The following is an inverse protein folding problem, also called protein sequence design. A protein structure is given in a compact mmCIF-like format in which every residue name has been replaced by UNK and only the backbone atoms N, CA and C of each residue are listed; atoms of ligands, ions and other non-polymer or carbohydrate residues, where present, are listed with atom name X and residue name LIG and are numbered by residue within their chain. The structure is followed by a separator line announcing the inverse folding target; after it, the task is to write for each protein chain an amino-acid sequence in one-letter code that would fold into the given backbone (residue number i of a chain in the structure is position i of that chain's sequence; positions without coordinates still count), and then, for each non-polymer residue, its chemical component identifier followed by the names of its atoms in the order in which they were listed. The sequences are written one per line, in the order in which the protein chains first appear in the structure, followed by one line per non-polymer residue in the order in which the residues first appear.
data_IF_662694603631
#
_entry.id   IF_662694603631
#
_cell.length_a   1.000
_cell.length_b   1.000
_cell.length_c   1.000
_cell.angle_alpha   90.00
_cell.angle_beta   90.00
_cell.angle_gamma   90.00
#
_symmetry.space_group_name_H-M   'P 1'
#
loop_
_entity.id
_entity.type
_entity.pdbx_description
1 polymer ?
#
# COMPACT_ATOMS: atom_id res chain seq x y z
N UNK A 1 -14.90 10.84 -6.86
CA UNK A 1 -13.53 10.36 -6.19
C UNK A 1 -13.39 9.11 -5.49
N UNK A 2 -12.27 8.39 -5.68
CA UNK A 2 -12.45 7.54 -4.94
C UNK A 2 -13.05 6.21 -6.15
N UNK A 3 -13.03 6.47 -6.90
CA UNK A 3 -13.72 5.20 -8.01
C UNK A 3 -12.88 4.16 -7.88
N UNK A 4 -11.92 4.30 -7.48
CA UNK A 4 -11.08 3.15 -8.16
C UNK A 4 -10.78 2.35 -6.42
N UNK A 5 -11.65 3.18 -5.51
CA UNK A 5 -12.03 2.74 -3.98
C UNK A 5 -12.93 1.69 -3.97
N UNK A 6 -14.49 2.46 -4.34
CA UNK A 6 -15.46 2.16 -4.36
C UNK A 6 -16.02 1.35 -5.48
N UNK A 7 -15.51 1.65 -6.56
CA UNK A 7 -16.02 1.01 -7.95
C UNK A 7 -16.92 1.26 -8.47
N UNK A 8 -18.19 0.42 -8.94
CA UNK A 8 -19.34 0.65 -9.53
C UNK A 8 -19.88 -0.46 -9.48
N UNK A 9 -21.64 -0.75 -10.02
CA UNK A 9 -22.14 -1.74 -10.08
C UNK A 9 -22.37 -1.62 -11.86
N UNK A 10 -22.48 -2.97 -12.52
CA UNK A 10 -22.86 -3.33 -13.79
C UNK A 10 -23.90 -4.19 -13.85
N UNK A 11 -23.69 -5.08 -15.06
CA UNK A 11 -25.13 -5.65 -15.10
C UNK A 11 -24.28 -7.29 -15.51
N UNK A 12 -24.54 -8.21 -15.12
CA UNK A 12 -24.30 -9.43 -15.40
C UNK A 12 -25.09 -9.94 -16.41
N UNK A 13 -24.23 -11.31 -17.11
CA UNK A 13 -24.79 -11.54 -18.10
C UNK A 13 -26.47 -12.19 -18.09
N UNK A 14 -27.16 -12.36 -17.32
CA UNK A 14 -28.45 -12.38 -17.58
C UNK A 14 -28.88 -11.09 -16.77
N UNK A 15 -28.43 -9.42 -16.97
CA UNK A 15 -29.23 -8.70 -17.07
C UNK A 15 -29.42 -8.17 -15.39
N UNK A 16 -29.24 -8.76 -14.11
CA UNK A 16 -29.16 -8.40 -13.25
C UNK A 16 -27.75 -7.55 -12.97
N UNK A 17 -28.55 -6.63 -12.19
CA UNK A 17 -27.10 -5.70 -11.19
C UNK A 17 -26.09 -6.15 -10.07
N UNK A 18 -24.91 -5.74 -10.76
CA UNK A 18 -24.27 -6.54 -9.64
C UNK A 18 -22.94 -5.48 -9.86
N UNK A 19 -22.32 -5.52 -8.77
CA UNK A 19 -21.07 -5.13 -8.30
C UNK A 19 -20.03 -5.66 -9.76
N UNK A 20 -19.13 -4.79 -10.18
CA UNK A 20 -17.94 -4.90 -11.08
C UNK A 20 -16.87 -4.78 -10.80
N UNK A 21 -16.10 -4.06 -9.97
CA UNK A 21 -14.92 -3.48 -9.34
C UNK A 21 -14.89 -2.71 -8.05
N UNK A 22 -13.52 -2.44 -7.52
CA UNK A 22 -13.64 -1.83 -6.28
C UNK A 22 -14.33 -2.62 -5.14
N UNK A 23 -14.76 -2.04 -4.20
CA UNK A 23 -15.84 -2.65 -2.78
C UNK A 23 -16.72 -3.17 -3.26
N UNK A 24 -17.64 -2.66 -5.05
CA UNK A 24 -19.04 -3.09 -5.03
C UNK A 24 -18.84 -4.47 -5.69
N UNK A 25 -17.00 -4.51 -6.29
CA UNK A 25 -17.10 -5.98 -7.11
C UNK A 25 -16.64 -6.86 -5.43
N UNK A 26 -15.91 -6.26 -5.15
CA UNK A 26 -14.92 -7.77 -4.26
C UNK A 26 -16.19 -7.64 -2.77
N UNK A 27 -17.11 -7.00 -2.88
CA UNK A 27 -18.24 -7.61 -1.67
C UNK A 27 -19.52 -7.87 -2.32
N UNK A 28 -19.73 -7.93 -3.39
CA UNK A 28 -20.67 -8.22 -4.41
C UNK A 28 -21.82 -8.89 -3.83
N UNK A 29 -21.49 -10.05 -3.28
CA UNK A 29 -22.41 -11.68 -2.52
C UNK A 29 -22.61 -10.78 -1.07
N UNK A 30 -22.06 -9.86 -0.60
CA UNK A 30 -22.29 -9.55 0.58
C UNK A 30 -23.15 -8.03 0.90
N UNK A 31 -23.09 -7.29 -0.44
CA UNK A 31 -23.86 -6.11 -0.72
C UNK A 31 -25.18 -6.47 -1.52
N UNK A 32 -25.26 -7.90 -2.33
CA UNK A 32 -26.71 -8.06 -3.34
C UNK A 32 -27.65 -8.53 -2.67
N UNK A 33 -27.02 -9.08 -1.43
CA UNK A 33 -28.62 -10.02 -0.70
C UNK A 33 -28.86 -11.37 -1.23
N UNK A 34 -30.34 -11.60 -1.32
CA UNK A 34 -30.70 -12.91 -1.57
C UNK A 34 -32.17 -12.82 -2.53
N UNK A 35 -32.55 -12.55 -3.33
CA UNK A 35 -34.00 -12.50 -4.27
C UNK A 35 -34.72 -13.36 -3.60
N UNK A 36 -35.82 -12.52 -3.22
CA UNK A 36 -37.26 -13.56 -2.45
C UNK A 36 -38.25 -14.11 -3.81
N UNK A 37 -38.98 -15.01 -3.68
CA UNK A 37 -40.33 -15.63 -4.87
C UNK A 37 -41.42 -16.03 -4.31
N UNK A 38 -42.15 -15.42 -5.25
CA UNK A 38 -43.23 -15.46 -5.16
C UNK A 38 -44.10 -16.26 -6.31
N UNK A 39 -44.20 -17.68 -5.76
CA UNK A 39 -45.05 -18.68 -7.21
C UNK A 39 -46.30 -17.89 -6.22
N UNK A 40 -47.26 -18.12 -7.87
CA UNK A 40 -48.94 -18.03 -7.63
C UNK A 40 -49.60 -18.67 -8.93
N UNK A 41 -50.39 -19.41 -8.61
CA UNK A 41 -51.27 -19.82 -10.36
C UNK A 41 -52.08 -18.29 -10.75
N UNK A 42 -52.28 -18.38 -12.05
CA UNK A 42 -52.62 -17.24 -12.30
C UNK A 42 -54.26 -17.77 -13.67
N UNK A 43 -55.35 -17.50 -13.27
CA UNK A 43 -56.50 -17.61 -14.59
C UNK A 43 -56.49 -17.06 -15.87
N UNK A 44 -57.00 -17.70 -16.69
CA UNK A 44 -56.88 -17.64 -18.09
C UNK A 44 -56.78 -15.77 -18.56
N UNK A 45 -57.54 -15.25 -17.54
CA UNK A 45 -57.61 -13.61 -17.54
C UNK A 45 -56.43 -12.96 -16.84
N UNK A 46 -55.31 -13.91 -16.08
CA UNK A 46 -54.09 -13.22 -15.76
C UNK A 46 -54.02 -12.78 -14.00
N UNK A 47 -55.60 -13.12 -13.51
CA UNK A 47 -55.82 -12.67 -12.20
C UNK A 47 -55.00 -13.84 -11.12
N UNK A 48 -55.12 -13.68 -9.94
CA UNK A 48 -54.23 -14.38 -8.93
C UNK A 48 -55.48 -15.28 -8.40
N UNK A 49 -55.55 -16.75 -8.75
CA UNK A 49 -56.28 -17.76 -7.85
C UNK A 49 -56.00 -17.95 -6.49
N UNK A 50 -56.80 -17.33 -5.98
CA UNK A 50 -56.61 -17.53 -4.35
C UNK A 50 -56.63 -18.85 -3.73
N UNK A 51 -57.21 -19.49 -4.39
CA UNK A 51 -56.91 -21.64 -3.72
C UNK A 51 -55.67 -22.06 -4.38
N UNK A 52 -54.90 -21.57 -5.60
CA UNK A 52 -53.72 -21.97 -5.77
C UNK A 52 -52.66 -22.53 -4.82
N UNK A 53 -51.48 -23.18 -5.02
CA UNK A 53 -50.32 -23.55 -4.16
C UNK A 53 -49.42 -22.25 -3.91
N UNK A 54 -49.63 -21.36 -3.12
CA UNK A 54 -48.69 -20.37 -2.83
C UNK A 54 -47.57 -20.69 -1.89
N UNK A 55 -46.02 -20.73 -2.89
CA UNK A 55 -44.94 -21.15 -1.91
C UNK A 55 -44.31 -18.91 -1.72
N UNK A 56 -44.14 -18.46 -0.80
CA UNK A 56 -43.34 -17.30 -0.84
C UNK A 56 -42.03 -17.30 0.21
N UNK A 57 -40.89 -16.87 -0.27
CA UNK A 57 -39.72 -17.04 -0.03
C UNK A 57 -39.82 -15.55 0.10
N UNK A 58 -39.71 -14.89 1.56
CA UNK A 58 -38.75 -13.61 1.56
C UNK A 58 -37.45 -13.11 0.90
N UNK A 59 -37.42 -12.11 0.76
CA UNK A 59 -36.03 -11.67 0.18
C UNK A 59 -35.24 -11.31 1.30
N UNK A 60 -34.04 -11.55 1.03
CA UNK A 60 -33.25 -10.92 2.60
C UNK A 60 -32.20 -9.91 1.66
N UNK A 61 -31.83 -8.67 2.17
CA UNK A 61 -31.63 -7.33 1.69
C UNK A 61 -30.18 -7.88 2.48
N UNK A 62 -28.85 -7.05 1.23
CA UNK A 62 -27.47 -7.21 1.22
C UNK A 62 -27.37 -6.71 2.86
N UNK A 63 -26.12 -6.75 3.03
CA UNK A 63 -25.20 -5.75 4.00
C UNK A 63 -24.82 -4.81 3.71
N UNK A 64 -24.60 -4.32 4.87
CA UNK A 64 -23.99 -2.71 4.66
C UNK A 64 -22.19 -2.89 4.97
N UNK A 65 -21.33 -2.46 4.03
CA UNK A 65 -20.19 -2.51 4.32
C UNK A 65 -19.61 -0.85 4.73
N UNK A 66 -18.76 -1.14 6.48
CA UNK A 66 -18.55 0.27 7.05
C UNK A 66 -17.01 0.57 6.03
N UNK A 67 -16.48 1.25 5.84
CA UNK A 67 -15.13 1.73 5.68
C UNK A 67 -14.48 1.92 6.70
N UNK A 68 -12.84 1.85 6.37
CA UNK A 68 -12.30 2.23 7.60
C UNK A 68 -11.82 4.20 6.97
N UNK A 69 -12.20 4.39 5.88
CA UNK A 69 -12.11 5.88 5.34
C UNK A 69 -12.82 7.05 6.21
N UNK A 70 -11.66 7.58 6.41
CA UNK A 70 -12.26 9.33 6.83
C UNK A 70 -12.87 10.25 5.64
N UNK A 71 -13.95 10.26 5.96
CA UNK A 71 -15.15 10.80 4.30
C UNK A 71 -13.96 12.36 4.47
N UNK A 72 -13.42 13.30 5.61
CA UNK A 72 -12.87 14.61 5.21
C UNK A 72 -11.42 14.02 5.08
N UNK A 73 -11.14 13.59 5.82
CA UNK A 73 -9.56 13.21 5.33
C UNK A 73 -9.28 12.56 3.78
N UNK A 74 -10.00 11.65 3.63
CA UNK A 74 -10.02 11.48 2.34
C UNK A 74 -10.59 12.73 0.82
N UNK A 75 -11.62 12.93 0.97
CA UNK A 75 -11.56 14.42 0.38
C UNK A 75 -10.29 15.52 0.01
N UNK A 76 -10.20 15.97 1.57
CA UNK A 76 -8.67 17.05 1.49
C UNK A 76 -7.81 16.38 0.53
N UNK A 77 -7.22 14.92 0.63
CA UNK A 77 -6.24 14.63 0.13
C UNK A 77 -6.31 14.06 -1.06
N UNK A 78 -7.23 13.11 -1.51
CA UNK A 78 -7.42 13.37 -3.18
C UNK A 78 -7.56 14.68 -4.01
N UNK A 79 -8.69 15.55 -3.12
CA UNK A 79 -8.36 16.73 -4.03
C UNK A 79 -6.91 17.35 -4.39
N UNK A 80 -6.27 17.50 -3.21
CA UNK A 80 -4.34 17.91 -3.32
C UNK A 80 -4.13 17.19 -4.17
N UNK A 81 -4.73 16.13 -4.30
CA UNK A 81 -3.41 15.02 -5.20
C UNK A 81 -3.95 15.69 -6.41
N UNK A 82 -4.91 15.52 -6.69
CA UNK A 82 -5.23 16.44 -8.28
C UNK A 82 -4.94 17.16 -8.86
N UNK A 83 -4.98 18.39 -7.71
CA UNK A 83 -4.04 19.91 -7.67
C UNK A 83 -2.61 19.67 -8.15
N UNK A 84 -2.25 18.56 -7.60
CA UNK A 84 -0.82 18.71 -7.33
C UNK A 84 0.10 17.34 -9.01
N UNK A 85 -0.87 17.01 -8.76
CA UNK A 85 -1.03 16.45 -10.65
C UNK A 85 -0.73 17.24 -11.79
N UNK A 86 -2.28 17.82 -11.43
CA UNK A 86 -2.30 19.07 -12.55
C UNK A 86 -0.99 20.24 -12.75
N UNK A 87 -0.72 20.53 -11.35
CA UNK A 87 0.41 21.32 -11.29
C UNK A 87 1.71 21.29 -11.91
N UNK A 88 1.99 19.94 -11.63
CA UNK A 88 3.50 19.77 -11.70
C UNK A 88 3.72 18.37 -12.85
N UNK A 89 2.43 18.75 -13.69
CA UNK A 89 2.09 18.13 -14.93
C UNK A 89 2.40 16.68 -15.19
N UNK A 90 2.07 15.91 -13.85
CA UNK A 90 2.60 14.42 -13.94
C UNK A 90 1.69 13.65 -14.42
N UNK A 91 2.01 12.48 -15.02
CA UNK A 91 1.67 10.97 -15.60
C UNK A 91 0.32 10.65 -14.67
N UNK A 92 0.31 10.69 -13.14
CA UNK A 92 -0.37 10.32 -12.11
C UNK A 92 -0.02 10.03 -10.62
N UNK A 93 -0.69 9.89 -10.21
CA UNK A 93 -0.19 9.95 -8.76
C UNK A 93 -0.87 9.22 -7.62
N UNK A 94 -0.60 8.98 -6.34
CA UNK A 94 -1.44 8.19 -5.46
C UNK A 94 -0.79 8.58 -4.22
N UNK A 95 -2.03 8.57 -2.84
CA UNK A 95 -2.35 8.74 -1.58
C UNK A 95 -2.43 7.73 -0.94
N UNK A 96 -1.87 7.04 -0.04
CA UNK A 96 -2.49 6.08 1.22
C UNK A 96 -2.00 6.93 2.29
N UNK A 97 -2.94 6.68 3.55
CA UNK A 97 -3.19 7.34 5.35
C UNK A 97 -3.23 5.68 5.74
N UNK A 98 -2.25 5.19 6.49
CA UNK A 98 -2.34 4.36 7.28
C UNK A 98 -2.39 4.96 8.86
N UNK A 99 -3.09 4.54 9.72
CA UNK A 99 -3.48 4.76 11.09
C UNK A 99 -2.40 3.39 11.64
N UNK A 100 -1.39 3.57 12.04
CA UNK A 100 -0.11 2.42 11.92
C UNK A 100 -0.28 1.22 13.28
N UNK A 101 -1.10 1.59 14.13
CA UNK A 101 -1.67 1.30 15.41
C UNK A 101 -2.66 -0.14 15.09
N UNK A 102 -3.50 -0.17 13.45
CA UNK A 102 -4.43 -1.20 13.76
C UNK A 102 -4.54 -1.22 12.35
N UNK A 103 -3.67 -0.82 10.77
CA UNK A 103 -3.97 -0.87 9.84
C UNK A 103 -4.80 0.12 9.09
N UNK A 104 -5.99 0.34 9.54
CA UNK A 104 -6.97 1.46 9.48
C UNK A 104 -6.42 1.88 7.55
N UNK A 105 -7.11 1.95 6.40
CA UNK A 105 -6.56 3.26 5.42
C UNK A 105 -8.03 4.24 5.91
N UNK A 106 -7.19 5.19 6.77
CA UNK A 106 -7.92 6.31 6.67
C UNK A 106 -8.44 7.05 5.10
N UNK A 107 -7.41 6.89 3.93
CA UNK A 107 -7.91 7.88 3.24
C UNK A 107 -6.50 6.81 1.86
N UNK A 108 -7.36 6.39 0.47
CA UNK A 108 -6.84 6.01 -0.39
C UNK A 108 -7.78 6.89 -1.77
N UNK A 109 -6.31 7.39 -2.60
CA UNK A 109 -6.42 8.52 -3.46
C UNK A 109 -5.75 8.11 -4.67
N UNK A 110 -6.21 8.02 -6.13
CA UNK A 110 -5.26 7.82 -7.22
C UNK A 110 -5.51 9.18 -8.17
N UNK A 111 -4.95 9.27 -9.18
CA UNK A 111 -5.02 9.99 -10.53
C UNK A 111 -4.43 9.07 -11.28
N UNK A 112 -5.02 8.74 -12.58
CA UNK A 112 -6.50 9.20 -12.93
C UNK A 112 -7.98 8.28 -12.09
N UNK A 113 -8.14 9.23 -12.19
CA UNK A 113 -9.84 8.74 -11.02
C UNK A 113 -11.28 8.95 -12.40
N UNK A 114 -12.44 8.16 -11.74
CA UNK A 114 -13.20 7.97 -12.47
C UNK A 114 -14.52 8.53 -11.65
N UNK A 115 -15.71 8.66 -12.55
CA UNK A 115 -16.92 8.75 -11.47
C UNK A 115 -17.54 7.60 -11.73
N UNK A 116 -17.95 6.49 -10.53
CA UNK A 116 -18.76 5.70 -10.69
C UNK A 116 -19.94 5.58 -11.18
N UNK A 117 -20.66 6.71 -11.02
CA UNK A 117 -21.76 6.85 -12.11
C UNK A 117 -22.08 7.31 -13.21
N UNK A 118 -20.93 7.34 -13.99
CA UNK A 118 -20.39 7.45 -15.23
C UNK A 118 -19.11 6.73 -15.66
N UNK A 119 -19.06 5.05 -15.32
CA UNK A 119 -18.11 4.18 -15.56
C UNK A 119 -18.06 4.13 -16.99
N UNK A 120 -19.10 4.04 -17.93
CA UNK A 120 -19.39 3.82 -18.93
C UNK A 120 -18.71 5.09 -20.03
N UNK A 121 -18.74 5.60 -19.06
CA UNK A 121 -18.19 6.81 -20.63
C UNK A 121 -16.52 7.45 -20.11
N UNK A 122 -15.72 6.26 -19.37
CA UNK A 122 -14.33 6.53 -19.11
C UNK A 122 -13.33 6.41 -20.23
N UNK A 123 -12.83 7.14 -20.73
CA UNK A 123 -12.21 7.56 -22.18
C UNK A 123 -10.77 6.50 -21.79
N UNK A 124 -10.09 6.39 -20.98
CA UNK A 124 -9.05 5.43 -20.84
C UNK A 124 -9.27 4.69 -19.96
N UNK A 125 -8.83 3.50 -20.02
CA UNK A 125 -8.83 2.07 -18.98
C UNK A 125 -7.93 2.40 -17.85
N UNK A 126 -6.48 2.99 -18.13
CA UNK A 126 -5.97 2.77 -17.21
C UNK A 126 -6.27 3.74 -15.77
N UNK A 127 -7.45 4.01 -16.34
CA UNK A 127 -8.44 5.07 -14.81
C UNK A 127 -9.02 4.00 -13.68
N UNK A 128 -9.52 3.48 -14.42
CA UNK A 128 -9.79 1.71 -13.37
C UNK A 128 -8.60 1.52 -12.81
N UNK A 129 -7.51 1.35 -12.92
CA UNK A 129 -6.41 0.80 -12.03
C UNK A 129 -6.23 1.17 -10.97
N UNK A 130 -6.40 1.13 -9.67
CA UNK A 130 -6.48 1.71 -8.54
C UNK A 130 -4.63 1.67 -8.54
N UNK A 131 -3.88 3.22 -8.45
CA UNK A 131 -2.61 3.47 -8.45
C UNK A 131 -2.12 2.83 -6.88
N UNK A 132 -2.92 2.83 -5.79
CA UNK A 132 -2.50 2.44 -4.57
C UNK A 132 -2.14 0.78 -4.36
N UNK A 133 -2.89 0.34 -5.10
CA UNK A 133 -2.63 -1.40 -4.83
C UNK A 133 -2.20 -1.94 -6.05
N UNK A 134 -2.16 -1.17 -7.13
CA UNK A 134 -1.78 -2.22 -8.75
C UNK A 134 -0.94 -1.56 -9.40
N UNK A 135 -0.91 -0.40 -9.35
CA UNK A 135 0.48 0.25 -9.65
C UNK A 135 1.85 0.31 -9.30
N UNK A 136 2.35 -0.84 -9.50
CA UNK A 136 3.89 -1.04 -8.64
C UNK A 136 4.85 -0.11 -9.46
N UNK A 137 5.84 0.32 -8.64
CA UNK A 137 7.32 1.04 -9.23
C UNK A 137 8.32 0.66 -8.69
N UNK A 138 9.34 1.04 -8.92
CA UNK A 138 10.75 0.63 -8.09
C UNK A 138 10.77 2.10 -6.73
N UNK A 139 10.63 1.51 -6.06
CA UNK A 139 10.56 2.96 -4.75
C UNK A 139 11.53 3.93 -4.47
N UNK A 140 13.30 3.31 -5.32
CA UNK A 140 14.18 4.10 -5.19
C UNK A 140 14.29 4.52 -3.67
N UNK A 141 14.99 5.53 -3.47
CA UNK A 141 15.49 5.80 -2.17
C UNK A 141 14.59 6.28 -0.54
N UNK A 142 13.44 6.18 -0.99
CA UNK A 142 12.53 5.72 0.38
C UNK A 142 12.63 4.18 0.59
N UNK A 143 13.21 3.40 -0.16
CA UNK A 143 13.24 1.73 0.27
C UNK A 143 14.53 1.86 1.21
N UNK A 144 15.42 2.89 1.67
CA UNK A 144 16.96 2.89 2.15
C UNK A 144 16.35 2.58 3.89
N UNK A 145 15.27 3.17 3.72
CA UNK A 145 14.73 3.12 5.68
C UNK A 145 14.61 1.87 5.87
N UNK A 146 13.79 0.73 5.05
CA UNK A 146 13.90 -0.23 5.01
C UNK A 146 15.19 -1.45 5.75
N UNK A 147 16.26 -0.91 4.63
CA UNK A 147 17.48 -1.72 4.22
C UNK A 147 18.08 -1.13 5.64
N UNK A 148 17.92 0.14 5.90
CA UNK A 148 18.96 0.45 7.45
C UNK A 148 17.99 -0.13 8.69
N UNK A 149 17.47 -0.32 8.31
CA UNK A 149 16.36 -0.80 9.73
C UNK A 149 16.69 -2.53 10.04
N UNK A 150 16.79 -3.04 8.97
CA UNK A 150 17.13 -3.96 8.99
C UNK A 150 18.81 -4.40 9.42
N UNK A 151 19.62 -3.44 8.73
CA UNK A 151 20.47 -3.45 9.25
C UNK A 151 20.96 -3.16 10.92
N UNK A 152 20.47 -2.28 11.36
CA UNK A 152 20.68 -2.10 12.40
C UNK A 152 19.60 -2.71 13.49
N UNK A 153 18.63 -3.94 13.24
CA UNK A 153 18.18 -4.79 13.70
C UNK A 153 18.84 -5.83 13.87
N UNK A 154 19.41 -6.06 13.17
CA UNK A 154 20.76 -7.43 13.26
C UNK A 154 21.87 -7.33 13.96
N UNK A 155 21.93 -5.37 14.52
CA UNK A 155 23.38 -4.89 15.28
C UNK A 155 24.33 -4.87 14.71
N UNK A 156 24.32 -5.34 12.65
CA UNK A 156 25.41 -4.74 11.89
C UNK A 156 26.09 -3.50 11.81
N UNK A 157 25.22 -2.68 11.72
CA UNK A 157 25.55 -1.09 11.79
C UNK A 157 24.15 -0.58 13.28
N UNK A 158 24.75 0.71 13.37
CA UNK A 158 24.37 1.65 14.58
C UNK A 158 24.34 2.80 13.76
N UNK A 159 23.40 4.01 14.50
CA UNK A 159 23.11 5.09 14.01
C UNK A 159 24.55 5.86 13.77
N UNK A 160 25.63 5.37 14.19
CA UNK A 160 26.89 6.74 14.82
C UNK A 160 28.08 5.20 14.07
N UNK A 161 27.48 4.19 13.26
CA UNK A 161 28.52 3.37 12.64
C UNK A 161 29.22 4.43 11.56
N UNK A 162 30.54 4.39 11.46
CA UNK A 162 31.12 5.58 10.70
C UNK A 162 31.16 4.66 9.32
N UNK A 163 31.54 5.35 7.71
CA UNK A 163 31.56 4.83 6.74
C UNK A 163 32.43 5.96 5.68
N UNK A 164 33.12 5.56 5.30
CA UNK A 164 33.89 6.90 4.39
C UNK A 164 33.61 5.96 2.68
N UNK A 165 32.58 7.37 2.63
CA UNK A 165 32.05 7.22 1.06
C UNK A 165 32.92 8.41 0.17
N UNK A 166 33.41 7.14 -1.17
CA UNK A 166 34.26 7.52 -1.97
C UNK A 166 33.34 8.29 -3.41
N UNK A 167 32.41 8.17 -2.94
CA UNK A 167 30.87 8.05 -4.16
C UNK A 167 30.68 7.01 -5.07
N UNK A 168 31.11 6.23 -5.52
CA UNK A 168 30.93 5.30 -6.05
C UNK A 168 31.33 3.68 -5.25
N UNK A 169 31.29 2.48 -5.81
CA UNK A 169 31.49 1.35 -5.75
C UNK A 169 30.93 0.58 -6.84
N UNK A 170 32.37 -0.49 -6.70
CA UNK A 170 32.03 -1.06 -7.76
C UNK A 170 31.77 -2.66 -7.55
N UNK A 171 31.05 -3.42 -7.61
CA UNK A 171 30.34 -4.58 -7.10
C UNK A 171 31.23 -5.61 -7.98
N UNK A 172 32.30 -6.74 -7.52
CA UNK A 172 32.82 -7.48 -8.39
C UNK A 172 31.91 -8.51 -9.65
N UNK A 173 32.77 -8.27 -10.25
CA UNK A 173 32.22 -9.36 -11.47
C UNK A 173 31.37 -8.17 -12.87
N UNK A 174 30.68 -6.92 -12.52
CA UNK A 174 30.14 -6.07 -13.17
C UNK A 174 30.93 -4.73 -13.41
N UNK A 175 30.64 -4.34 -14.91
CA UNK A 175 31.38 -3.40 -15.88
C UNK A 175 31.39 -2.26 -15.56
N UNK A 176 30.39 -1.34 -14.47
CA UNK A 176 30.43 -0.29 -14.02
C UNK A 176 30.34 0.03 -12.56
N UNK A 177 30.80 0.87 -11.95
CA UNK A 177 30.51 1.04 -10.49
C UNK A 177 28.87 2.00 -10.49
N UNK A 178 28.35 1.86 -9.26
CA UNK A 178 27.01 2.17 -8.51
C UNK A 178 27.47 3.50 -7.92
N UNK A 179 26.86 5.01 -8.61
CA UNK A 179 27.23 6.03 -8.19
C UNK A 179 25.94 6.59 -6.82
N UNK A 180 26.30 7.80 -5.85
CA UNK A 180 25.42 8.42 -5.25
C UNK A 180 25.23 9.33 -6.61
N UNK A 181 24.13 9.90 -6.05
CA UNK A 181 23.59 11.08 -7.23
C UNK A 181 24.26 12.10 -7.30
N UNK A 182 24.00 12.60 -8.17
CA UNK A 182 24.78 13.64 -8.77
C UNK A 182 26.33 13.31 -9.08
N UNK A 183 27.23 12.08 -8.58
CA UNK A 183 28.41 11.99 -8.89
C UNK A 183 29.37 12.62 -7.00
N UNK A 184 27.99 12.77 -6.42
CA UNK A 184 28.79 12.96 -4.71
C UNK A 184 29.56 12.24 -4.20
N UNK A 185 30.22 13.19 -3.04
CA UNK A 185 31.49 12.16 -2.39
C UNK A 185 31.29 13.29 -0.91
N UNK A 186 31.08 12.18 -0.05
CA UNK A 186 30.57 12.86 1.49
C UNK A 186 31.86 12.66 2.28
N UNK A 187 32.52 11.86 2.13
CA UNK A 187 33.89 11.33 2.86
C UNK A 187 33.17 10.65 3.91
N UNK A 188 33.77 10.75 5.33
CA UNK A 188 33.60 10.01 6.15
C UNK A 188 32.48 10.38 6.97
N UNK A 189 31.07 9.68 6.92
CA UNK A 189 29.85 10.00 7.66
C UNK A 189 29.54 8.71 8.46
N UNK A 190 28.34 9.26 9.21
CA UNK A 190 27.50 8.45 10.25
C UNK A 190 26.34 7.34 9.21
N UNK A 191 25.89 6.61 9.97
CA UNK A 191 24.72 5.99 9.23
C UNK A 191 22.91 6.80 9.00
N UNK A 192 23.21 8.03 9.95
CA UNK A 192 22.10 8.94 10.16
C UNK A 192 22.23 9.90 8.99
N UNK A 193 23.90 10.61 8.68
CA UNK A 193 24.04 10.71 7.29
C UNK A 193 23.94 10.43 6.07
N UNK A 194 23.84 9.11 6.42
CA UNK A 194 23.72 8.21 5.10
C UNK A 194 22.33 8.15 4.79
N UNK A 195 21.26 8.36 5.65
CA UNK A 195 19.71 8.70 5.24
C UNK A 195 19.86 9.67 5.21
N UNK A 196 20.44 11.01 5.62
CA UNK A 196 20.15 12.28 5.76
C UNK A 196 20.09 13.23 4.08
N UNK A 197 20.86 12.43 3.97
CA UNK A 197 22.04 12.72 2.24
C UNK A 197 21.74 11.58 1.68
N UNK A 198 20.75 10.92 1.69
CA UNK A 198 20.43 9.50 1.02
C UNK A 198 22.17 8.79 0.29
N UNK A 199 22.86 8.84 1.06
CA UNK A 199 23.85 7.99 0.32
C UNK A 199 23.81 6.60 -0.07
N UNK A 200 23.88 6.11 -1.42
CA UNK A 200 23.18 4.89 -1.79
C UNK A 200 24.81 3.83 -1.69
N UNK A 201 26.15 4.43 -1.62
CA UNK A 201 27.27 3.79 -1.42
C UNK A 201 26.98 3.28 -0.21
N UNK A 202 26.45 3.99 0.88
CA UNK A 202 26.41 4.25 2.33
C UNK A 202 25.27 2.99 3.16
N UNK A 203 24.08 2.46 1.90
CA UNK A 203 23.06 2.01 2.56
C UNK A 203 23.46 0.49 1.89
N UNK A 204 24.64 0.53 0.87
CA UNK A 204 24.96 -0.66 0.05
C UNK A 204 26.02 -1.21 1.11
N UNK A 205 26.31 -0.07 2.17
CA UNK A 205 27.87 -0.95 2.86
C UNK A 205 26.90 -1.39 4.07
N UNK A 206 25.88 -0.80 4.65
CA UNK A 206 25.21 -1.28 5.69
C UNK A 206 24.54 -2.93 5.40
N UNK A 207 23.93 -3.00 3.69
CA UNK A 207 23.33 -4.74 3.59
C UNK A 207 24.91 -5.75 3.68
N UNK A 208 26.10 -5.07 3.17
CA UNK A 208 27.10 -5.70 3.39
C UNK A 208 27.70 -5.97 4.59
N UNK A 209 27.35 -5.13 5.61
CA UNK A 209 27.51 -5.50 6.98
C UNK A 209 26.49 -6.27 7.41
N UNK A 210 25.33 -6.67 7.09
CA UNK A 210 24.37 -7.23 7.45
C UNK A 210 24.77 -8.51 6.69
N UNK A 211 24.84 -8.74 5.23
CA UNK A 211 25.04 -9.51 4.44
C UNK A 211 23.84 -9.94 3.47
N UNK A 212 23.61 -10.35 2.67
CA UNK A 212 22.80 -10.68 1.44
C UNK A 212 21.29 -11.67 2.07
N UNK A 213 21.89 -12.70 2.34
CA UNK A 213 20.54 -13.58 2.89
C UNK A 213 20.09 -12.74 4.32
N UNK A 214 20.29 -12.08 4.96
CA UNK A 214 20.12 -11.47 6.36
C UNK A 214 18.75 -10.14 5.65
N UNK A 215 19.43 -9.79 4.45
CA UNK A 215 18.68 -8.48 3.60
C UNK A 215 17.84 -8.91 3.13
N UNK A 216 17.85 -10.07 2.25
CA UNK A 216 16.52 -10.40 1.61
C UNK A 216 15.29 -11.07 2.09
N UNK A 217 15.97 -11.49 3.33
CA UNK A 217 14.74 -12.52 4.56
C UNK A 217 14.01 -10.81 4.98
N UNK A 218 14.90 -9.90 5.31
CA UNK A 218 14.06 -8.10 5.76
C UNK A 218 13.23 -8.28 4.73
N UNK A 219 13.74 -7.77 3.56
CA UNK A 219 12.74 -7.64 1.99
C UNK A 219 11.77 -8.32 2.19
N UNK A 220 11.73 -9.26 2.24
CA UNK A 220 10.29 -9.96 2.50
C UNK A 220 9.34 -10.24 3.64
N UNK A 221 10.15 -10.09 5.14
CA UNK A 221 9.41 -9.45 6.16
C UNK A 221 8.52 -8.65 6.10
N UNK A 222 9.72 -7.37 5.85
CA UNK A 222 8.65 -6.38 5.58
C UNK A 222 6.98 -6.36 4.31
N UNK A 223 6.55 -7.79 3.69
CA UNK A 223 5.97 -7.98 3.10
C UNK A 223 6.17 -7.66 1.55
N UNK A 224 7.35 -7.36 1.27
CA UNK A 224 7.25 -7.10 -0.44
C UNK A 224 7.65 -8.25 -0.87
N UNK A 225 6.87 -8.29 -2.82
CA UNK A 225 6.87 -9.40 -3.41
C UNK A 225 5.72 -10.20 -2.78
N UNK A 226 4.73 -9.94 -2.02
CA UNK A 226 3.40 -10.43 -1.68
C UNK A 226 2.15 -9.49 -2.01
N UNK A 227 1.39 -10.15 -2.12
CA UNK A 227 -0.01 -9.12 -1.88
C UNK A 227 -0.18 -8.70 0.00
N UNK A 228 -0.87 -7.43 0.19
CA UNK A 228 -1.17 -7.11 1.63
C UNK A 228 -1.91 -7.92 2.35
N UNK A 229 -3.19 -8.02 1.09
CA UNK A 229 -4.33 -8.64 1.63
C UNK A 229 -5.01 -8.05 1.82
N UNK A 230 -5.58 -6.37 1.47
CA UNK A 230 -6.01 -5.27 1.46
C UNK A 230 -7.62 -6.14 1.09
N UNK A 231 -8.92 -6.03 1.17
CA UNK A 231 -9.99 -5.69 1.00
C UNK A 231 -10.88 -5.36 -0.21
N UNK A 232 -9.50 -5.82 -1.68
CA UNK A 232 -10.09 -4.59 -2.87
C UNK A 232 -9.59 -6.15 -3.93
N UNK A 233 -9.75 -6.00 -4.88
CA UNK A 233 -9.18 -6.91 -6.46
C UNK A 233 -8.14 -5.96 -6.65
N UNK A 234 -7.47 -6.81 -7.73
CA UNK A 234 -6.64 -6.22 -8.98
C UNK A 234 -5.28 -5.88 -7.90
N UNK A 235 -5.08 -6.04 -6.48
CA UNK A 235 -3.97 -5.81 -5.53
C UNK A 235 -2.38 -6.54 -6.51
N UNK A 236 -1.40 -5.48 -6.71
CA UNK A 236 -0.37 -6.62 -7.80
C UNK A 236 0.48 -6.75 -6.17
N UNK A 237 1.48 -7.56 -6.27
CA UNK A 237 2.42 -8.16 -5.51
C UNK A 237 3.99 -7.24 -5.32
N UNK A 238 3.92 -6.42 -6.22
CA UNK A 238 4.91 -6.24 -6.70
C UNK A 238 5.95 -6.93 -7.24
N UNK A 239 7.49 -7.33 -7.49
CA UNK A 239 8.53 -7.62 -8.27
C UNK A 239 9.62 -7.74 -7.22
N UNK A 240 10.13 -8.98 -6.53
CA UNK A 240 11.52 -9.14 -6.07
C UNK A 240 12.50 -10.19 -6.40
N UNK A 241 11.98 -10.46 -7.76
CA UNK A 241 12.48 -11.94 -7.96
C UNK A 241 13.89 -12.02 -8.20
N UNK A 242 14.45 -10.83 -8.49
CA UNK A 242 15.86 -10.46 -9.04
C UNK A 242 16.79 -10.80 -7.60
N UNK A 243 16.38 -10.73 -6.36
CA UNK A 243 16.66 -11.08 -4.88
C UNK A 243 17.09 -12.80 -4.99
N UNK A 244 16.24 -13.63 -5.57
CA UNK A 244 16.28 -14.88 -5.87
C UNK A 244 17.32 -15.51 -6.55
N UNK A 245 18.07 -14.76 -7.21
CA UNK A 245 19.48 -14.64 -8.21
C UNK A 245 20.65 -15.53 -7.30
N UNK A 246 20.54 -14.23 -6.09
CA UNK A 246 21.76 -14.53 -5.19
C UNK A 246 23.03 -13.92 -5.66
N UNK A 247 23.05 -13.05 -6.59
CA UNK A 247 24.21 -11.80 -6.75
C UNK A 247 24.21 -10.83 -6.24
N UNK A 248 25.52 -10.12 -5.69
CA UNK A 248 25.81 -9.11 -4.96
C UNK A 248 25.16 -7.66 -6.07
N UNK A 249 25.00 -8.14 -6.94
CA UNK A 249 24.50 -6.41 -7.33
C UNK A 249 23.11 -6.37 -7.56
N UNK A 250 21.97 -7.39 -7.47
CA UNK A 250 20.91 -7.43 -7.35
C UNK A 250 20.38 -6.93 -5.86
N UNK A 251 21.14 -7.57 -4.67
CA UNK A 251 21.11 -7.17 -3.26
C UNK A 251 21.37 -5.47 -3.16
N UNK A 252 22.97 -5.36 -3.42
CA UNK A 252 23.06 -3.73 -3.74
C UNK A 252 22.01 -2.71 -4.28
N UNK A 253 21.36 -3.20 -5.46
CA UNK A 253 20.64 -2.27 -6.33
C UNK A 253 18.96 -2.19 -5.24
N UNK A 254 18.69 -3.22 -4.80
CA UNK A 254 17.65 -3.35 -4.20
C UNK A 254 17.93 -2.79 -2.73
N UNK A 255 18.63 -2.53 -1.99
CA UNK A 255 19.29 -2.01 -0.57
C UNK A 255 18.90 -0.53 -1.27
N UNK A 256 18.79 0.23 -2.37
CA UNK A 256 18.59 1.48 -2.59
C UNK A 256 17.26 1.58 -3.51
N UNK A 257 16.25 0.15 -3.73
CA UNK A 257 15.09 0.35 -4.13
C UNK A 257 14.80 0.15 -5.57
N UNK A 258 16.48 -0.30 -6.03
CA UNK A 258 15.93 -0.46 -7.82
C UNK A 258 16.31 -1.82 -8.11
N UNK A 259 16.07 -2.36 -9.05
CA UNK A 259 15.61 -3.54 -9.81
C UNK A 259 15.21 -4.60 -8.45
N UNK A 260 13.94 -3.59 -7.78
CA UNK A 260 12.57 -4.23 -7.06
C UNK A 260 11.35 -2.97 -7.39
N UNK A 261 10.31 -3.94 -7.69
CA UNK A 261 9.00 -3.11 -7.20
C UNK A 261 8.24 -3.85 -6.32
N UNK A 262 7.32 -2.39 -6.00
CA UNK A 262 6.50 -2.27 -4.75
C UNK A 262 5.37 -1.27 -5.23
N UNK A 263 4.05 -1.60 -4.17
CA UNK A 263 2.86 -0.78 -4.58
C UNK A 263 3.05 0.33 -3.17
N UNK A 264 2.25 1.53 -3.90
CA UNK A 264 2.27 2.30 -2.70
C UNK A 264 1.95 2.08 -1.07
N UNK A 265 0.86 1.28 -1.01
CA UNK A 265 0.38 0.02 0.22
C UNK A 265 1.19 -0.50 0.50
N UNK A 266 2.20 -1.31 0.13
CA UNK A 266 3.05 -1.65 0.56
C UNK A 266 4.22 -0.91 1.01
N UNK A 267 4.59 0.23 0.55
CA UNK A 267 5.57 1.00 1.26
C UNK A 267 5.12 1.76 2.45
N UNK A 268 3.90 2.23 2.43
CA UNK A 268 3.18 2.87 3.60
C UNK A 268 3.09 1.77 4.59
N UNK A 269 2.76 -0.02 4.70
CA UNK A 269 2.54 -0.50 5.75
C UNK A 269 3.58 -0.63 6.10
N UNK A 270 4.99 -0.89 5.09
CA UNK A 270 6.59 -1.01 5.66
C UNK A 270 6.84 0.65 6.76
N UNK A 271 6.39 1.70 6.52
CA UNK A 271 6.50 2.74 7.10
C UNK A 271 5.46 2.55 8.60
N UNK A 272 4.42 2.57 8.50
CA UNK A 272 3.63 2.21 9.35
C UNK A 272 4.47 0.92 10.27
N UNK A 273 4.58 0.16 10.02
CA UNK A 273 5.63 -0.88 10.80
C UNK A 273 6.71 -0.12 11.69
N UNK A 274 7.23 0.52 11.10
CA UNK A 274 8.45 1.46 11.84
C UNK A 274 7.25 2.53 12.85
N UNK A 275 6.79 2.90 12.43
CA UNK A 275 5.82 3.62 13.50
C UNK A 275 5.29 3.31 14.26
N UNK A 276 4.90 2.03 14.34
CA UNK A 276 3.88 0.65 15.53
C UNK A 276 4.99 0.30 16.09
N UNK A 277 6.33 0.41 16.36
CA UNK A 277 7.17 -0.18 17.18
C UNK A 277 7.47 -1.45 16.36
N UNK A 278 7.67 -1.57 15.10
CA UNK A 278 8.21 -2.35 14.56
C UNK A 278 7.12 -3.53 13.76
N UNK A 279 6.05 -3.85 14.08
CA UNK A 279 5.10 -4.84 13.72
C UNK A 279 3.86 -4.47 12.43
N UNK A 280 4.65 -5.27 11.40
CA UNK A 280 3.73 -5.22 10.40
C UNK A 280 2.25 -5.79 10.90
N UNK A 281 1.25 -4.91 9.95
CA UNK A 281 -0.04 -5.21 10.46
C UNK A 281 -0.60 -5.43 9.07
N UNK A 282 -2.04 -6.06 8.84
CA UNK A 282 -2.65 -6.24 7.75
C UNK A 282 -3.08 -4.66 7.18
N UNK A 283 -2.77 -4.30 6.40
CA UNK A 283 -4.06 -3.15 5.90
C UNK A 283 -5.19 -3.69 5.67
N UNK A 284 -6.29 -2.64 6.11
CA UNK A 284 -7.61 -3.28 6.12
C UNK A 284 -8.18 -1.81 5.77
N UNK A 285 -9.01 -2.07 4.46
CA UNK A 285 -10.20 -0.77 4.02
C UNK A 285 -11.90 -1.28 5.02
N UNK A 286 -11.99 -1.93 5.26
CA UNK A 286 -13.39 -2.32 5.78
C UNK A 286 -13.03 -2.60 7.20
N UNK A 287 -14.05 -1.79 8.30
CA UNK A 287 -13.96 -1.22 9.40
C UNK A 287 -15.06 -2.78 10.03
N UNK A 288 -16.57 -2.80 9.51
CA UNK A 288 -17.41 -3.60 10.01
C UNK A 288 -18.13 -3.94 8.60
N UNK A 289 -19.26 -5.04 8.42
CA UNK A 289 -19.73 -5.91 7.72
C UNK A 289 -20.96 -6.05 8.78
N UNK A 290 -22.08 -4.93 8.67
CA UNK A 290 -23.22 -5.25 9.61
C UNK A 290 -25.03 -5.87 8.17
N UNK A 291 -24.69 -6.99 8.97
CA UNK A 291 -25.81 -7.91 8.79
C UNK A 291 -27.31 -7.30 8.64
N UNK A 292 -28.44 -7.27 7.68
CA UNK A 292 -29.99 -7.08 8.09
C UNK A 292 -30.17 -7.90 9.54
N UNK A 293 -29.67 -9.39 10.03
CA UNK A 293 -30.24 -10.04 11.10
C UNK A 293 -29.80 -9.33 12.32
N UNK A 294 -29.11 -8.36 12.40
CA UNK A 294 -28.10 -7.90 13.44
C UNK A 294 -26.49 -7.84 13.67
N UNK A 295 -26.43 -9.60 12.69
CA UNK A 295 -24.83 -9.73 13.13
C UNK A 295 -24.48 -8.16 12.67
N UNK A 296 -22.90 -8.28 13.38
CA UNK A 296 -22.11 -7.29 12.67
C UNK A 296 -20.43 -8.07 13.26
N UNK A 297 -20.04 -8.49 12.00
CA UNK A 297 -18.77 -8.61 11.58
C UNK A 297 -17.58 -7.71 11.79
N UNK A 298 -16.76 -7.73 12.50
CA UNK A 298 -16.35 -6.50 12.65
C UNK A 298 -14.48 -6.94 12.72
N UNK A 299 -14.17 -6.07 11.95
CA UNK A 299 -12.67 -6.64 11.26
C UNK A 299 -11.58 -6.00 12.47
N UNK A 300 -11.15 -7.08 12.85
CA UNK A 300 -9.99 -6.96 13.81
C UNK A 300 -8.66 -6.86 13.31
N UNK A 301 -7.83 -6.07 13.98
CA UNK A 301 -6.60 -5.58 13.96
C UNK A 301 -5.73 -7.50 13.53
N UNK A 302 -5.07 -7.36 12.70
CA UNK A 302 -4.30 -8.28 12.45
C UNK A 302 -2.97 -8.74 12.32
N UNK A 303 -1.78 -8.80 13.48
CA UNK A 303 -0.80 -8.58 13.16
C UNK A 303 -0.42 -9.68 12.02
N UNK A 304 0.67 -9.45 11.20
CA UNK A 304 1.53 -10.29 9.94
C UNK A 304 2.31 -11.16 10.94
N UNK A 305 3.48 -10.09 11.40
CA UNK A 305 4.94 -10.71 11.97
C UNK A 305 5.46 -9.15 12.64
N UNK A 306 6.17 -9.90 13.79
CA UNK A 306 7.20 -8.45 13.75
C UNK A 306 8.44 -8.57 13.15
N UNK A 307 8.64 -7.19 12.51
CA UNK A 307 9.90 -7.45 11.60
C UNK A 307 11.11 -6.59 11.71
N UNK A 308 11.07 -5.67 12.91
CA UNK A 308 12.26 -5.39 13.96
C UNK A 308 11.68 -5.37 15.25
N UNK A 309 12.61 -5.03 16.20
CA UNK A 309 12.32 -5.07 17.00
C UNK A 309 12.06 -3.91 17.58
N UNK A 310 11.49 -3.06 18.75
CA UNK A 310 10.80 -1.69 19.06
C UNK A 310 12.09 -0.79 19.25
N UNK A 311 13.27 -1.30 19.80
CA UNK A 311 14.59 -0.51 19.79
C UNK A 311 14.57 -0.06 18.44
N UNK A 312 15.12 -0.52 17.33
CA UNK A 312 14.98 -0.66 16.51
C UNK A 312 14.30 0.86 15.55
N UNK A 313 12.78 0.07 15.55
CA UNK A 313 11.83 0.84 15.00
C UNK A 313 11.98 2.53 15.89
N UNK A 314 11.98 2.95 16.85
CA UNK A 314 12.26 4.13 17.68
C UNK A 314 13.60 4.78 17.07
N UNK A 315 14.69 3.75 17.02
CA UNK A 315 15.98 4.07 16.44
C UNK A 315 15.85 5.24 15.14
N UNK A 316 15.32 3.97 13.95
CA UNK A 316 15.08 4.58 12.64
C UNK A 316 14.12 5.33 12.78
N UNK A 317 13.10 5.82 13.48
CA UNK A 317 11.91 7.00 13.73
C UNK A 317 12.87 8.03 14.02
N UNK A 318 13.73 8.16 14.84
CA UNK A 318 14.48 9.15 15.08
C UNK A 318 15.56 9.74 13.98
N UNK A 319 16.06 8.44 13.20
CA UNK A 319 17.00 8.98 12.02
C UNK A 319 16.03 9.57 10.84
N UNK A 320 14.83 9.36 10.74
CA UNK A 320 13.83 9.36 9.87
C UNK A 320 13.15 10.95 10.17
N UNK A 321 13.38 11.61 11.39
CA UNK A 321 12.76 12.68 11.86
C UNK A 321 14.28 13.92 11.21
N UNK A 322 15.26 13.22 11.31
CA UNK A 322 16.53 13.68 11.01
C UNK A 322 16.78 14.09 9.51
N UNK A 323 16.08 12.85 9.13
CA UNK A 323 15.78 13.16 7.50
C UNK A 323 15.19 14.60 7.37
N UNK A 324 13.97 14.67 7.87
CA UNK A 324 13.22 15.87 7.59
C UNK A 324 13.81 17.16 8.02
N UNK A 325 14.58 17.36 9.24
CA UNK A 325 15.16 18.68 9.86
C UNK A 325 16.67 18.69 8.72
N UNK A 326 17.48 17.88 8.52
CA UNK A 326 18.92 17.99 8.14
C UNK A 326 18.91 17.66 6.51
N UNK A 327 18.12 16.83 6.13
CA UNK A 327 18.30 16.52 4.72
C UNK A 327 16.96 16.89 3.64
N UNK A 328 16.85 15.88 2.82
CA UNK A 328 16.38 16.64 1.46
C UNK A 328 14.50 16.03 1.85
N UNK A 329 14.28 15.54 3.10
CA UNK A 329 12.59 16.10 3.58
C UNK A 329 12.23 17.28 4.09
N UNK A 330 12.80 18.24 3.78
CA UNK A 330 12.71 19.61 4.80
C UNK A 330 11.41 20.04 4.53
N UNK A 331 10.64 20.31 3.34
CA UNK A 331 9.47 20.70 2.82
C UNK A 331 7.98 19.70 3.29
N UNK A 332 8.71 18.90 3.96
CA UNK A 332 7.51 17.95 4.89
C UNK A 332 7.26 17.85 6.24
N UNK A 333 8.08 19.22 7.02
CA UNK A 333 7.96 19.16 8.15
C UNK A 333 6.97 20.03 8.56
N UNK A 334 6.42 19.95 9.85
CA UNK A 334 5.15 20.52 10.00
C UNK A 334 5.42 21.46 11.65
N UNK A 335 5.48 22.67 11.84
CA UNK A 335 6.11 23.34 13.10
C UNK A 335 4.83 22.50 14.17
N UNK A 336 5.88 22.15 15.28
CA UNK A 336 5.15 21.95 16.53
C UNK A 336 5.03 20.17 16.41
N UNK A 337 5.02 19.63 15.53
CA UNK A 337 5.69 18.29 15.92
C UNK A 337 7.22 17.74 14.56
N UNK A 338 7.45 16.88 15.03
CA UNK A 338 8.42 15.69 14.46
C UNK A 338 7.72 15.03 13.60
N UNK A 339 8.28 14.66 12.27
CA UNK A 339 8.01 14.29 10.95
C UNK A 339 9.28 13.03 10.77
N UNK A 340 9.05 12.15 10.29
CA UNK A 340 10.00 10.87 10.17
C UNK A 340 9.34 10.28 8.82
#
# INVERSE_FOLDING_TARGET
MGGHVFGFVGFDHEGYRSGKYGIEGYFDKDLTGIPGFLRSERDLAGRLIAIGERSYEPAVDGADIILTLDRTVQFTVCSKLVETVRKHDADGGSIVILEPSTGRILAMCGVPDFDSNQYNKVPDITAYNNPAIFDSYEPGSIFKSMTMAAAIDTGSVNPMTLFEDTGSVLVDGWPKPIANAENKKYGVVTMTDVLDNSINTGVIFAMRQMGMDPFVSAVKDFGFGKKTGVEMETEAAGNISSLDIGEEIYAATASFGQGITVTPLQMAAAYAAIANGGVLLEPHIVDEIRYTDGRVDKKAVKEVRRVIQEKTARLVGAMLVSVVENGHGKRAGVPGYYIG
#
